data_IF_000608365489
#
_entry.id   IF_000608365489
#
_cell.length_a   1.000
_cell.length_b   1.000
_cell.length_c   1.000
_cell.angle_alpha   90.00
_cell.angle_beta   90.00
_cell.angle_gamma   90.00
#
_symmetry.space_group_name_H-M   'P 1'
#
loop_
_entity.id
_entity.type
_entity.pdbx_description
1 polymer ?
#
# COMPACT_ATOMS: atom_id res chain seq x y z
N UNK A 1 7.92 -24.23 -5.90
CA UNK A 1 6.47 -24.77 -6.46
C UNK A 1 5.20 -24.37 -5.96
N UNK A 2 5.58 -24.05 -4.38
CA UNK A 2 4.58 -23.28 -3.71
C UNK A 2 4.49 -21.93 -3.69
N UNK A 3 5.32 -21.49 -3.60
CA UNK A 3 5.35 -19.96 -3.73
C UNK A 3 4.94 -19.37 -5.21
N UNK A 4 4.79 -19.66 -5.58
CA UNK A 4 4.21 -19.63 -7.40
C UNK A 4 2.03 -19.60 -6.85
N UNK A 5 2.35 -20.15 -6.13
CA UNK A 5 0.50 -20.80 -5.73
C UNK A 5 0.09 -19.39 -4.88
N UNK A 6 0.86 -19.46 -3.53
CA UNK A 6 0.37 -18.24 -3.02
C UNK A 6 0.29 -16.69 -3.24
N UNK A 7 1.65 -16.27 -4.03
CA UNK A 7 1.58 -15.15 -4.67
C UNK A 7 0.23 -14.81 -5.38
N UNK A 8 0.07 -15.67 -6.59
CA UNK A 8 -1.60 -15.81 -7.13
C UNK A 8 -2.46 -15.92 -6.67
N UNK A 9 -2.34 -16.28 -5.32
CA UNK A 9 -4.00 -16.43 -4.49
C UNK A 9 -4.14 -14.74 -3.77
N UNK A 10 -2.64 -14.49 -3.42
CA UNK A 10 -2.99 -12.93 -3.25
C UNK A 10 -3.30 -11.86 -3.76
N UNK A 11 -2.81 -12.37 -5.24
CA UNK A 11 -3.27 -10.98 -6.46
C UNK A 11 -4.74 -11.21 -6.96
N UNK A 12 -5.05 -12.58 -6.77
CA UNK A 12 -6.63 -12.60 -6.93
C UNK A 12 -7.82 -12.57 -5.71
N UNK A 13 -6.88 -12.24 -4.57
CA UNK A 13 -7.74 -11.39 -3.40
C UNK A 13 -7.61 -10.47 -3.47
N UNK A 14 -6.59 -9.47 -4.01
CA UNK A 14 -6.95 -7.66 -4.80
C UNK A 14 -7.40 -7.98 -5.24
N UNK A 15 -7.60 -8.39 -6.62
CA UNK A 15 -8.65 -7.93 -7.46
C UNK A 15 -10.16 -7.78 -7.25
N UNK A 16 -10.36 -9.35 -5.91
CA UNK A 16 -11.71 -9.22 -5.95
C UNK A 16 -12.01 -8.19 -4.67
N UNK A 17 -11.34 -7.33 -4.02
CA UNK A 17 -11.29 -6.71 -3.00
C UNK A 17 -11.81 -5.38 -3.77
N UNK A 18 -10.64 -5.03 -4.95
CA UNK A 18 -10.65 -3.80 -5.91
C UNK A 18 -11.86 -3.41 -6.86
N UNK A 19 -11.93 -4.98 -6.99
CA UNK A 19 -13.80 -5.31 -8.06
C UNK A 19 -15.00 -4.43 -6.92
N UNK A 20 -15.05 -5.34 -5.67
CA UNK A 20 -16.08 -4.43 -4.51
C UNK A 20 -16.00 -3.05 -4.28
N UNK A 21 -14.48 -2.89 -3.62
CA UNK A 21 -14.47 -1.75 -3.47
C UNK A 21 -15.07 -0.32 -4.41
N UNK A 22 -15.33 -0.22 -4.91
CA UNK A 22 -16.35 0.92 -5.89
C UNK A 22 -17.62 1.09 -5.20
N UNK A 23 -18.34 0.32 -5.28
CA UNK A 23 -19.58 -0.59 -4.61
C UNK A 23 -19.67 -0.46 -3.11
N UNK A 24 -19.20 -0.39 -2.51
CA UNK A 24 -19.00 0.00 -0.88
C UNK A 24 -18.63 0.79 -0.62
N UNK A 25 -19.41 2.13 -0.34
CA UNK A 25 -19.15 3.45 0.10
C UNK A 25 -18.79 3.21 1.86
N UNK A 26 -19.60 2.10 2.29
CA UNK A 26 -19.03 2.12 4.10
C UNK A 26 -17.34 1.87 4.27
N UNK A 27 -17.02 0.74 3.18
CA UNK A 27 -15.51 0.40 3.12
C UNK A 27 -14.77 1.59 2.36
N UNK A 28 -15.06 2.22 1.57
CA UNK A 28 -14.44 3.26 1.07
C UNK A 28 -14.32 4.30 2.31
N UNK A 29 -15.53 4.41 3.20
CA UNK A 29 -15.02 5.53 3.92
C UNK A 29 -14.31 4.85 5.08
N UNK A 30 -13.97 3.68 5.64
CA UNK A 30 -12.85 3.37 6.31
C UNK A 30 -11.40 3.60 5.76
N UNK A 31 -11.56 3.16 4.71
CA UNK A 31 -9.84 3.37 4.02
C UNK A 31 -9.53 4.87 3.96
N UNK A 32 -10.69 5.68 3.84
CA UNK A 32 -10.12 6.71 3.96
C UNK A 32 -9.83 7.66 5.32
N UNK A 33 -10.79 7.08 6.56
CA UNK A 33 -10.29 7.53 7.44
C UNK A 33 -8.96 6.92 7.64
N UNK A 34 -8.26 5.95 7.44
CA UNK A 34 -7.36 5.21 8.03
C UNK A 34 -5.98 6.02 6.97
N UNK A 35 -6.38 6.55 5.36
CA UNK A 35 -5.51 7.11 4.70
C UNK A 35 -5.06 8.32 5.72
N UNK A 36 -6.07 9.03 6.37
CA UNK A 36 -6.45 10.27 6.97
C UNK A 36 -5.21 10.41 8.17
N UNK A 37 -5.46 9.00 8.40
CA UNK A 37 -4.54 9.31 10.04
C UNK A 37 -3.35 8.41 9.64
N UNK A 38 -2.65 8.44 8.72
CA UNK A 38 -1.43 7.75 8.34
C UNK A 38 -0.51 9.44 7.57
N UNK A 39 -2.09 10.02 6.87
CA UNK A 39 -1.68 11.38 6.17
C UNK A 39 -0.99 12.49 7.66
N UNK A 40 -1.70 12.63 8.96
CA UNK A 40 -1.14 13.28 10.17
C UNK A 40 -0.17 12.55 10.66
N UNK A 41 0.00 11.23 10.63
CA UNK A 41 1.07 10.58 11.68
C UNK A 41 2.10 9.87 11.04
N UNK A 42 2.54 9.61 9.90
CA UNK A 42 3.40 8.82 9.13
C UNK A 42 4.78 9.93 8.69
N UNK A 43 4.68 10.96 8.73
CA UNK A 43 5.37 12.14 8.10
C UNK A 43 6.31 12.01 7.09
N UNK A 44 5.51 11.32 6.04
CA UNK A 44 6.83 10.24 5.34
C UNK A 44 6.94 11.09 3.88
N UNK A 45 6.16 12.11 3.91
CA UNK A 45 6.68 13.19 2.67
C UNK A 45 8.27 14.30 3.20
N UNK A 46 7.91 14.69 4.64
CA UNK A 46 9.73 15.47 4.91
C UNK A 46 10.95 14.18 5.13
N UNK A 47 10.44 12.79 5.12
CA UNK A 47 11.24 11.93 5.49
C UNK A 47 11.51 11.61 4.47
N UNK A 48 11.10 11.56 3.56
CA UNK A 48 11.81 10.99 1.40
C UNK A 48 12.37 12.55 1.52
N UNK A 49 12.08 13.69 1.65
CA UNK A 49 12.91 14.73 1.33
C UNK A 49 14.07 14.88 2.06
N UNK A 50 14.39 14.47 3.77
CA UNK A 50 15.96 14.39 3.94
C UNK A 50 16.28 12.90 3.64
N UNK A 51 15.88 11.92 2.98
CA UNK A 51 16.81 10.62 2.23
C UNK A 51 17.38 11.41 1.28
N UNK A 52 16.38 12.28 0.15
CA UNK A 52 16.76 12.37 -0.92
C UNK A 52 17.95 13.66 -0.76
N UNK A 53 17.81 14.67 0.40
CA UNK A 53 19.26 15.29 0.49
C UNK A 53 20.30 14.51 0.81
N UNK A 54 20.00 13.99 1.62
CA UNK A 54 21.37 12.95 2.74
C UNK A 54 21.96 12.18 1.74
N UNK A 55 21.52 11.22 0.56
CA UNK A 55 21.88 10.47 -0.20
C UNK A 55 22.36 10.91 -1.41
N UNK A 56 22.25 11.86 -2.11
CA UNK A 56 21.98 12.64 -3.11
C UNK A 56 23.27 13.99 -2.83
N UNK A 57 24.25 13.76 -1.95
CA UNK A 57 25.21 14.33 -1.20
C UNK A 57 26.53 13.63 -1.33
N UNK A 58 27.37 14.35 -2.37
CA UNK A 58 28.42 14.04 -2.72
C UNK A 58 29.79 14.65 -1.72
N UNK A 59 30.95 13.95 -1.14
CA UNK A 59 31.44 14.85 -0.91
C UNK A 59 32.49 15.55 -1.35
N UNK A 60 32.37 16.91 -1.15
CA UNK A 60 33.56 17.79 -2.33
C UNK A 60 32.42 18.44 -3.47
N UNK A 61 31.07 18.03 -3.60
CA UNK A 61 30.62 19.01 -4.27
C UNK A 61 29.53 19.74 -3.56
N UNK A 62 29.46 20.98 -4.24
CA UNK A 62 28.04 21.75 -3.83
C UNK A 62 26.67 21.49 -3.79
N UNK A 63 25.86 20.99 -2.68
CA UNK A 63 24.73 20.55 -2.35
C UNK A 63 23.63 21.08 -2.09
N UNK A 64 24.17 22.44 -2.64
CA UNK A 64 22.62 23.80 -2.80
C UNK A 64 21.64 23.14 -4.37
N UNK A 65 22.32 22.44 -5.18
CA UNK A 65 21.64 22.03 -6.41
C UNK A 65 20.89 20.80 -6.05
N UNK A 66 20.88 19.99 -4.86
CA UNK A 66 20.12 19.18 -4.67
C UNK A 66 18.85 19.88 -3.40
N UNK A 67 19.53 20.84 -2.57
CA UNK A 67 18.51 21.51 -1.63
C UNK A 67 17.21 21.85 -2.61
N UNK A 68 17.66 22.81 -3.75
CA UNK A 68 16.67 23.32 -4.61
C UNK A 68 15.72 22.40 -5.37
N UNK A 69 16.48 21.38 -5.70
CA UNK A 69 15.36 20.47 -6.41
C UNK A 69 14.58 19.81 -5.28
N UNK A 70 15.23 19.54 -3.88
CA UNK A 70 14.20 18.75 -2.65
C UNK A 70 13.53 19.90 -2.45
N UNK A 71 13.45 21.25 -2.52
CA UNK A 71 12.07 22.38 -2.08
C UNK A 71 11.61 22.65 -3.51
N UNK A 72 11.91 21.98 -4.57
CA UNK A 72 11.23 22.37 -5.63
C UNK A 72 9.11 22.12 -5.67
N UNK A 73 8.15 23.08 -6.09
CA UNK A 73 7.15 23.08 -5.90
C UNK A 73 6.91 21.54 -6.64
N UNK A 74 7.71 21.26 -7.80
CA UNK A 74 7.39 20.41 -8.47
C UNK A 74 8.07 18.24 -8.06
N UNK A 75 9.00 18.84 -6.90
CA UNK A 75 9.29 17.78 -5.91
C UNK A 75 8.00 17.74 -5.12
N UNK A 76 7.92 18.54 -4.56
CA UNK A 76 6.44 18.46 -3.80
C UNK A 76 5.58 17.96 -4.12
N UNK A 77 4.82 18.21 -5.28
CA UNK A 77 3.73 17.35 -6.16
C UNK A 77 4.04 16.10 -6.18
N UNK A 78 5.15 15.90 -6.66
CA UNK A 78 5.99 13.83 -7.26
C UNK A 78 5.99 13.76 -5.84
N UNK A 79 6.21 14.32 -4.50
CA UNK A 79 6.42 13.49 -3.07
C UNK A 79 5.18 13.10 -2.62
N UNK A 80 4.25 14.14 -2.54
CA UNK A 80 2.84 14.28 -2.59
C UNK A 80 1.95 13.11 -3.14
N UNK A 81 2.04 13.09 -4.76
CA UNK A 81 1.53 11.58 -5.49
C UNK A 81 2.18 10.78 -4.82
N UNK A 82 3.42 10.38 -4.75
CA UNK A 82 3.80 9.48 -4.45
C UNK A 82 3.48 8.39 -2.81
N UNK A 83 3.51 9.72 -2.00
CA UNK A 83 2.70 9.31 -0.40
C UNK A 83 1.15 9.24 -0.38
N UNK A 84 0.67 9.85 -1.39
CA UNK A 84 -0.89 9.17 -1.28
C UNK A 84 -0.66 8.02 -2.18
N UNK A 85 -0.07 7.22 -3.42
CA UNK A 85 -0.29 5.56 -3.66
C UNK A 85 -0.05 4.77 -2.66
N UNK A 86 1.29 5.45 -1.74
CA UNK A 86 1.90 4.29 -0.68
C UNK A 86 1.16 4.26 0.14
N UNK A 87 0.00 5.28 0.89
CA UNK A 87 -1.13 4.99 1.70
C UNK A 87 -2.03 4.24 1.13
N UNK A 88 -2.30 4.46 -0.17
CA UNK A 88 -3.81 3.58 -0.48
C UNK A 88 -3.57 2.39 -0.83
N UNK A 89 -1.91 1.99 -1.26
CA UNK A 89 -1.52 0.60 -1.09
C UNK A 89 -1.41 -0.36 0.51
N UNK A 90 -0.74 0.18 1.38
CA UNK A 90 -1.08 0.68 2.69
C UNK A 90 -2.09 -0.36 3.18
N UNK A 91 -2.95 1.03 3.08
CA UNK A 91 -4.03 1.06 3.67
C UNK A 91 -4.93 -0.32 3.33
N UNK A 92 -4.91 -0.69 2.15
CA UNK A 92 -5.78 -1.61 1.39
C UNK A 92 -5.18 -2.68 1.40
N UNK A 93 -4.25 -3.28 1.56
CA UNK A 93 -3.61 -4.74 2.09
C UNK A 93 -3.71 -4.79 3.06
N UNK A 94 -3.58 -4.16 4.33
CA UNK A 94 -3.76 -4.15 5.59
C UNK A 94 -5.08 -4.68 5.82
N UNK A 95 -6.38 -3.89 5.00
CA UNK A 95 -7.69 -3.92 5.33
C UNK A 95 -7.92 -5.52 4.23
N UNK A 96 -7.44 -6.08 3.58
CA UNK A 96 -7.85 -7.40 2.85
C UNK A 96 -6.77 -8.50 3.91
N UNK A 97 -5.78 -8.48 4.59
CA UNK A 97 -5.23 -9.38 5.36
C UNK A 97 -6.41 -9.00 6.54
N UNK A 98 -6.95 -8.59 7.05
CA UNK A 98 -8.15 -8.28 7.98
C UNK A 98 -9.37 -8.60 7.91
N UNK A 99 -9.86 -8.73 6.02
CA UNK A 99 -11.05 -9.09 6.43
C UNK A 99 -10.92 -10.69 6.29
N UNK A 100 -9.26 -11.47 5.90
CA UNK A 100 -9.21 -12.77 5.34
C UNK A 100 -9.32 -13.41 7.18
N UNK A 101 -8.39 -12.40 7.91
CA UNK A 101 -8.54 -13.28 9.24
C UNK A 101 -9.91 -13.31 9.94
N UNK A 102 -10.90 -12.16 9.67
CA UNK A 102 -11.90 -12.23 10.18
C UNK A 102 -12.99 -13.19 9.64
N UNK A 103 -12.87 -13.24 8.41
CA UNK A 103 -13.75 -14.38 7.41
C UNK A 103 -13.05 -15.06 6.98
N UNK A 104 -13.22 -16.68 7.21
CA UNK A 104 -12.21 -17.11 6.14
C UNK A 104 -13.25 -17.30 4.81
N UNK A 105 -14.09 -17.37 4.55
CA UNK A 105 -15.16 -16.96 3.48
C UNK A 105 -14.07 -16.04 2.31
N UNK A 106 -13.41 -15.24 2.62
CA UNK A 106 -12.12 -14.70 1.31
C UNK A 106 -11.54 -15.99 0.97
N UNK A 107 -11.56 -17.42 1.18
CA UNK A 107 -10.86 -18.42 0.80
C UNK A 107 -11.57 -19.27 0.13
N UNK A 108 -12.08 -18.85 -1.61
CA UNK A 108 -12.26 -19.54 -2.47
C UNK A 108 -12.67 -21.12 -1.60
N UNK A 109 -14.19 -21.82 -1.57
CA UNK A 109 -14.31 -22.91 -1.36
C UNK A 109 -13.05 -24.39 -1.87
N UNK A 110 -12.36 -24.62 -0.55
CA UNK A 110 -11.78 -25.89 -1.18
C UNK A 110 -12.86 -27.04 -0.95
N UNK A 111 -13.24 -27.54 -1.88
CA UNK A 111 -14.08 -28.71 -1.54
C UNK A 111 -13.04 -29.70 -0.77
N UNK A 112 -13.07 -30.54 0.50
CA UNK A 112 -12.26 -31.27 0.97
C UNK A 112 -13.66 -32.63 0.10
N UNK A 113 -12.65 -32.95 -0.67
CA UNK A 113 -13.70 -34.19 -1.31
C UNK A 113 -13.45 -35.52 0.10
N UNK A 114 -14.34 -35.52 0.53
CA UNK A 114 -14.29 -36.72 1.81
C UNK A 114 -15.35 -37.84 0.99
N UNK A 115 -14.24 -38.49 0.01
CA UNK A 115 -14.57 -39.64 0.08
C UNK A 115 -13.87 -40.70 0.86
N UNK A 116 -13.93 -41.10 2.22
CA UNK A 116 -13.35 -42.17 2.80
C UNK A 116 -14.90 -43.14 2.96
N UNK A 117 -15.55 -43.67 2.14
CA UNK A 117 -16.43 -44.71 2.66
C UNK A 117 -16.42 -45.88 0.62
N UNK A 118 -15.70 -46.91 0.86
CA UNK A 118 -15.89 -47.92 1.80
C UNK A 118 -14.64 -49.48 1.28
#
# INVERSE_FOLDING_TARGET
MYEYNYQRMQEERREQYERRLPHDPVEQAVLAERIEYLRRNAHLFNRMKQIIAAECVVAGNDERPVHRLVESPEMEELLDEFQKKIFAMTVKAERINELERKAPAFAGAIPVSGDQTA
#
